data_IF_668409949044
#
_entry.id   IF_668409949044
#
_cell.length_a   1.000
_cell.length_b   1.000
_cell.length_c   1.000
_cell.angle_alpha   90.00
_cell.angle_beta   90.00
_cell.angle_gamma   90.00
#
_symmetry.space_group_name_H-M   'P 1'
#
loop_
_entity.id
_entity.type
_entity.pdbx_description
1 polymer ?
#
# COMPACT_ATOMS: atom_id res chain seq x y z
N UNK A 1 -64.93 30.95 39.25
CA UNK A 1 -64.45 29.53 39.11
C UNK A 1 -63.23 29.92 37.98
N UNK A 2 -62.22 30.44 37.48
CA UNK A 2 -62.08 30.72 35.96
C UNK A 2 -60.71 29.73 35.83
N UNK A 3 -61.20 28.93 34.83
CA UNK A 3 -60.33 27.88 34.33
C UNK A 3 -59.23 28.70 33.31
N UNK A 4 -57.93 28.53 33.42
CA UNK A 4 -56.62 28.90 32.38
C UNK A 4 -56.01 27.58 31.95
N UNK A 5 -56.58 27.44 30.35
CA UNK A 5 -55.68 26.56 29.91
C UNK A 5 -54.83 27.21 28.74
N UNK A 6 -53.81 26.58 29.56
CA UNK A 6 -52.14 26.97 28.93
C UNK A 6 -52.21 26.05 27.32
N UNK A 7 -52.08 26.79 26.26
CA UNK A 7 -51.83 26.14 25.29
C UNK A 7 -50.04 26.13 25.15
N UNK A 8 -49.64 25.14 25.28
CA UNK A 8 -47.68 25.18 24.77
C UNK A 8 -47.77 24.77 23.40
N UNK A 9 -47.28 25.65 22.60
CA UNK A 9 -46.96 25.00 21.26
C UNK A 9 -45.62 24.86 21.59
N UNK A 10 -45.69 23.26 21.15
CA UNK A 10 -44.39 22.32 20.64
C UNK A 10 -43.31 22.95 19.48
N UNK A 11 -42.32 23.63 19.44
CA UNK A 11 -41.80 23.96 18.07
C UNK A 11 -40.95 22.79 17.56
N UNK A 12 -41.30 22.47 16.49
CA UNK A 12 -40.52 21.06 15.58
C UNK A 12 -39.71 21.69 15.53
N UNK A 13 -38.09 21.59 15.81
CA UNK A 13 -36.92 21.90 14.95
C UNK A 13 -36.65 21.06 14.26
N UNK A 14 -36.83 21.35 12.86
CA UNK A 14 -37.00 20.25 11.78
C UNK A 14 -35.22 20.37 11.46
N UNK A 15 -33.97 19.66 12.15
CA UNK A 15 -32.87 19.78 11.49
C UNK A 15 -32.90 19.45 9.98
N UNK A 16 -32.68 20.16 9.14
CA UNK A 16 -32.39 20.01 7.51
C UNK A 16 -31.05 20.06 8.05
N UNK A 17 -30.72 17.73 7.61
CA UNK A 17 -29.52 17.92 7.54
C UNK A 17 -29.26 18.09 5.65
N UNK A 18 -28.62 18.82 5.30
CA UNK A 18 -28.24 19.10 3.88
C UNK A 18 -27.06 18.04 3.81
N UNK A 19 -27.60 17.03 2.85
CA UNK A 19 -26.68 16.34 2.30
C UNK A 19 -25.80 16.83 1.23
N UNK A 20 -24.64 17.30 1.93
CA UNK A 20 -23.42 17.85 1.33
C UNK A 20 -23.74 17.03 0.09
N UNK A 21 -23.66 17.68 -1.40
CA UNK A 21 -23.39 17.08 -2.61
C UNK A 21 -22.09 16.43 -2.71
N UNK A 22 -22.04 15.12 -3.39
CA UNK A 22 -20.72 14.73 -3.32
C UNK A 22 -20.12 15.20 -3.95
N UNK A 23 -18.78 15.76 -3.71
CA UNK A 23 -17.47 16.65 -5.15
C UNK A 23 -17.78 15.53 -6.52
N UNK A 24 -18.32 15.90 -6.83
CA UNK A 24 -18.03 14.86 -8.77
C UNK A 24 -16.59 15.16 -8.98
N UNK A 25 -15.70 16.05 -8.97
CA UNK A 25 -14.45 16.41 -9.61
C UNK A 25 -13.34 15.59 -8.90
N UNK A 26 -12.18 15.07 -9.19
CA UNK A 26 -11.32 14.32 -9.53
C UNK A 26 -10.12 15.62 -9.20
N UNK A 27 -9.48 15.50 -8.14
CA UNK A 27 -8.58 16.88 -7.65
C UNK A 27 -7.16 16.03 -7.18
N UNK A 28 -6.38 16.75 -8.58
CA UNK A 28 -5.19 15.80 -8.45
C UNK A 28 -4.19 17.05 -7.60
N UNK A 29 -3.49 16.02 -5.95
CA UNK A 29 -3.24 16.64 -5.20
C UNK A 29 -1.67 16.74 -5.54
N UNK A 30 -1.10 15.39 -6.19
CA UNK A 30 0.07 15.62 -7.03
C UNK A 30 0.05 14.40 -7.93
N UNK A 31 0.98 14.65 -9.15
CA UNK A 31 1.81 13.78 -10.06
C UNK A 31 3.03 14.17 -11.07
N UNK A 32 3.53 12.89 -10.97
CA UNK A 32 5.19 13.11 -12.06
C UNK A 32 5.35 11.51 -12.47
N UNK A 33 6.16 11.59 -13.18
CA UNK A 33 6.71 10.13 -13.59
C UNK A 33 5.58 9.23 -13.92
N UNK A 34 4.20 9.10 -14.15
CA UNK A 34 3.36 8.39 -14.21
C UNK A 34 2.51 7.75 -13.07
N UNK A 35 2.99 8.61 -11.90
CA UNK A 35 2.81 8.19 -10.59
C UNK A 35 1.71 9.22 -10.58
N UNK A 36 1.00 9.50 -9.18
CA UNK A 36 -0.08 10.41 -8.43
C UNK A 36 -0.77 9.85 -7.64
N UNK A 37 -1.41 11.58 -6.87
CA UNK A 37 -1.90 10.98 -5.86
C UNK A 37 -3.13 12.08 -5.94
N UNK A 38 -4.43 11.78 -5.48
CA UNK A 38 -5.47 12.19 -6.39
C UNK A 38 -6.78 12.29 -4.61
N UNK A 39 -7.82 12.94 -5.19
CA UNK A 39 -9.14 13.09 -4.27
C UNK A 39 -9.99 12.56 -5.28
N UNK A 40 -10.46 11.52 -5.02
CA UNK A 40 -11.77 11.47 -6.10
C UNK A 40 -12.89 10.77 -4.80
N UNK A 41 -14.14 11.25 -5.89
CA UNK A 41 -15.49 10.61 -5.04
C UNK A 41 -15.41 9.19 -4.98
N UNK A 42 -15.81 8.52 -3.66
CA UNK A 42 -16.54 7.12 -3.77
C UNK A 42 -16.95 6.27 -4.86
N UNK A 43 -16.66 5.61 -5.19
CA UNK A 43 -16.31 4.94 -5.86
C UNK A 43 -18.14 3.73 -6.04
N UNK A 44 -18.24 3.60 -4.68
CA UNK A 44 -20.05 3.72 -4.07
C UNK A 44 -20.31 4.42 -3.30
N UNK A 45 -21.76 5.31 -4.38
CA UNK A 45 -22.42 5.31 -3.52
C UNK A 45 -23.11 5.53 -2.30
N UNK A 46 -23.77 4.25 -2.20
CA UNK A 46 -24.41 3.37 -1.29
C UNK A 46 -23.73 2.91 -0.31
N UNK A 47 -21.88 3.13 -0.29
CA UNK A 47 -21.28 3.39 0.92
C UNK A 47 -21.17 4.06 2.37
N UNK A 48 -21.47 4.19 3.05
CA UNK A 48 -21.18 5.20 5.04
C UNK A 48 -19.94 6.05 4.01
N UNK A 49 -20.21 7.39 4.37
CA UNK A 49 -19.79 8.05 4.56
C UNK A 49 -18.25 8.12 5.10
N UNK A 50 -17.21 8.34 4.81
CA UNK A 50 -15.65 8.43 5.77
C UNK A 50 -15.45 8.92 6.30
N UNK A 51 -14.86 8.89 7.61
CA UNK A 51 -14.77 9.84 8.53
C UNK A 51 -13.59 10.91 8.56
N UNK A 52 -13.68 11.62 7.11
CA UNK A 52 -13.05 12.55 6.60
C UNK A 52 -13.76 14.11 7.10
N UNK A 53 -12.78 15.14 7.38
CA UNK A 53 -11.09 15.27 7.08
C UNK A 53 -10.44 14.37 8.12
N UNK A 54 -9.62 13.61 7.74
CA UNK A 54 -8.77 13.13 8.90
C UNK A 54 -7.20 13.28 9.19
N UNK A 55 -6.99 13.72 10.52
CA UNK A 55 -5.74 14.34 10.59
C UNK A 55 -4.44 13.13 11.29
N UNK A 56 -3.85 12.75 10.30
CA UNK A 56 -2.91 11.62 10.75
C UNK A 56 -1.40 11.93 10.49
N UNK A 57 -0.71 11.56 11.19
CA UNK A 57 0.79 11.93 11.10
C UNK A 57 1.43 11.25 9.72
N UNK A 58 2.09 12.20 9.43
CA UNK A 58 2.93 11.54 7.91
C UNK A 58 3.65 9.73 8.47
N UNK A 59 3.90 9.64 9.94
CA UNK A 59 4.74 8.72 10.19
C UNK A 59 3.76 7.76 11.08
N UNK A 60 2.21 7.93 10.98
CA UNK A 60 1.23 7.12 11.38
C UNK A 60 1.07 6.28 9.92
N UNK A 61 0.86 6.89 8.82
CA UNK A 61 0.62 6.68 7.61
C UNK A 61 1.74 5.82 6.73
N UNK A 62 3.34 6.10 7.04
CA UNK A 62 4.67 5.73 6.77
C UNK A 62 4.13 3.60 7.27
N UNK A 63 4.02 4.13 8.47
CA UNK A 63 3.85 2.61 9.23
C UNK A 63 2.84 1.96 9.21
N UNK A 64 1.63 2.19 8.99
CA UNK A 64 0.48 1.51 8.59
C UNK A 64 0.99 0.91 7.16
N UNK A 65 1.41 2.03 6.21
CA UNK A 65 1.57 1.14 4.56
C UNK A 65 2.82 0.00 4.78
N UNK A 66 3.85 0.43 5.51
CA UNK A 66 4.88 -0.14 5.87
C UNK A 66 4.79 -1.74 6.38
N UNK A 67 3.28 -1.36 7.05
CA UNK A 67 3.00 -3.14 7.90
C UNK A 67 2.64 -3.88 6.74
N UNK A 68 2.34 -3.58 5.34
CA UNK A 68 1.75 -4.32 4.11
C UNK A 68 2.66 -5.06 3.95
N UNK A 69 1.76 -6.66 3.58
CA UNK A 69 2.41 -7.79 3.32
C UNK A 69 1.85 -8.62 2.22
N UNK A 70 2.28 -9.09 0.80
CA UNK A 70 1.62 -9.67 0.13
C UNK A 70 2.77 -10.88 0.54
N UNK A 71 1.38 -11.97 -0.21
CA UNK A 71 1.52 -13.74 0.39
C UNK A 71 2.56 -13.88 -1.37
N UNK A 72 3.52 -14.63 -1.30
CA UNK A 72 3.75 -14.90 -2.58
C UNK A 72 4.48 -16.55 -2.58
N UNK A 73 3.88 -17.40 -3.52
CA UNK A 73 4.09 -18.90 -3.35
C UNK A 73 5.20 -18.98 -4.40
N UNK A 74 5.95 -19.49 -4.04
CA UNK A 74 7.35 -20.15 -5.01
C UNK A 74 6.51 -21.39 -5.90
N UNK A 75 6.48 -21.12 -7.04
CA UNK A 75 5.87 -22.33 -8.07
C UNK A 75 6.90 -23.23 -8.42
N UNK A 76 8.21 -23.37 -8.10
CA UNK A 76 9.06 -24.90 -7.68
C UNK A 76 9.14 -25.48 -6.55
N UNK A 77 9.30 -24.45 -5.53
CA UNK A 77 9.55 -25.17 -4.06
C UNK A 77 7.90 -25.29 -3.49
N UNK A 78 6.95 -24.54 -3.59
CA UNK A 78 5.55 -24.53 -2.83
C UNK A 78 6.00 -23.65 -1.79
N UNK A 79 6.82 -22.74 -1.46
CA UNK A 79 7.13 -22.35 -0.77
C UNK A 79 6.52 -20.88 -0.18
N UNK A 80 6.12 -20.32 0.79
CA UNK A 80 5.44 -19.47 0.93
C UNK A 80 6.51 -18.30 1.04
N UNK A 81 6.35 -17.05 0.48
CA UNK A 81 6.88 -16.00 1.54
C UNK A 81 6.32 -14.65 1.72
N UNK A 82 6.17 -14.07 2.36
CA UNK A 82 5.88 -12.80 2.86
C UNK A 82 6.51 -11.26 2.38
N UNK A 83 6.24 -10.77 1.15
CA UNK A 83 7.12 -9.78 0.54
C UNK A 83 6.36 -8.22 1.34
N UNK A 84 7.06 -7.43 1.41
CA UNK A 84 6.44 -5.78 1.22
C UNK A 84 5.79 -5.72 0.27
N UNK A 85 4.59 -4.53 0.35
CA UNK A 85 4.07 -4.54 -0.56
C UNK A 85 4.75 -3.14 -1.00
N UNK A 86 5.15 -2.31 -0.63
CA UNK A 86 6.10 -0.77 -0.59
C UNK A 86 7.59 -1.06 -0.36
N UNK A 87 8.16 -0.17 -0.92
CA UNK A 87 9.82 0.23 -0.83
C UNK A 87 9.93 1.48 0.14
N UNK A 88 10.94 1.02 0.94
CA UNK A 88 11.25 2.61 1.06
C UNK A 88 11.33 3.83 0.50
N UNK A 89 12.02 3.81 -0.97
CA UNK A 89 11.66 4.99 -1.43
C UNK A 89 9.91 5.18 -2.17
N UNK A 90 9.03 4.17 -1.72
CA UNK A 90 7.50 4.69 -2.18
C UNK A 90 6.93 5.02 -1.07
N UNK A 91 7.24 4.50 0.31
CA UNK A 91 6.93 5.36 1.61
C UNK A 91 7.29 6.85 1.69
N UNK A 92 8.52 6.85 1.55
CA UNK A 92 8.82 8.35 1.64
C UNK A 92 8.10 9.27 1.04
N UNK A 93 7.82 8.73 -0.64
CA UNK A 93 7.25 9.53 -1.49
C UNK A 93 5.54 10.02 -1.58
N UNK A 94 5.03 8.55 -0.64
CA UNK A 94 3.42 8.52 -0.93
C UNK A 94 3.15 9.00 0.37
N UNK A 95 3.01 8.10 1.29
CA UNK A 95 3.02 8.98 3.23
C UNK A 95 2.36 9.88 3.01
N UNK A 96 3.09 11.06 3.26
CA UNK A 96 3.18 12.33 3.58
C UNK A 96 1.91 12.83 2.28
N UNK A 97 2.22 12.46 1.16
CA UNK A 97 0.48 12.73 0.04
C UNK A 97 -0.56 12.35 0.72
N UNK A 98 -0.52 10.70 1.03
CA UNK A 98 -1.65 9.90 1.49
C UNK A 98 -2.04 11.30 2.70
N UNK A 99 -1.45 11.43 3.45
CA UNK A 99 -1.66 11.94 4.35
C UNK A 99 -2.01 13.58 4.80
N UNK A 100 -1.77 14.19 3.42
CA UNK A 100 -2.07 15.43 3.51
C UNK A 100 -3.70 15.24 2.76
N UNK A 101 -3.57 14.16 1.92
CA UNK A 101 -4.79 13.68 0.99
C UNK A 101 -6.09 13.25 2.23
N UNK A 102 -6.04 12.83 2.57
CA UNK A 102 -6.99 12.62 3.94
C UNK A 102 -7.19 13.55 4.80
N UNK A 103 -6.60 14.53 5.42
CA UNK A 103 -6.70 15.55 5.74
C UNK A 103 -7.17 16.70 4.93
N UNK A 104 -7.23 16.41 3.56
CA UNK A 104 -8.51 17.53 2.89
C UNK A 104 -9.53 16.91 2.39
N UNK A 105 -9.46 15.54 2.62
CA UNK A 105 -10.80 14.88 2.03
C UNK A 105 -12.19 15.37 2.42
N UNK A 106 -12.87 14.96 1.39
CA UNK A 106 -14.07 15.22 2.11
C UNK A 106 -14.67 13.66 2.38
N UNK A 107 -15.97 14.01 3.42
CA UNK A 107 -16.50 12.29 3.81
C UNK A 107 -17.01 11.61 2.63
N UNK A 108 -17.25 12.12 1.38
CA UNK A 108 -17.84 11.37 0.11
C UNK A 108 -16.56 11.18 -1.15
N UNK A 109 -15.29 11.64 0.00
CA UNK A 109 -14.09 11.51 -0.97
C UNK A 109 -13.15 10.33 -0.73
N UNK A 110 -12.59 9.56 -1.50
CA UNK A 110 -11.30 8.71 -1.70
C UNK A 110 -9.93 9.32 -1.48
N UNK A 111 -8.89 9.15 -1.23
CA UNK A 111 -7.58 9.36 -1.52
C UNK A 111 -7.02 8.53 -2.25
N UNK A 112 -6.78 8.22 -3.86
CA UNK A 112 -6.28 7.75 -4.50
C UNK A 112 -5.12 7.72 -5.02
N UNK A 113 -4.26 6.83 -5.22
CA UNK A 113 -2.98 6.95 -5.92
C UNK A 113 -2.26 5.98 -6.68
N UNK A 114 -1.19 6.15 -7.59
CA UNK A 114 -0.17 5.23 -7.98
C UNK A 114 1.02 5.79 -7.98
N UNK A 115 1.77 4.43 -7.62
CA UNK A 115 3.18 4.49 -7.35
C UNK A 115 3.72 3.36 -8.31
N UNK A 116 4.96 4.13 -8.28
CA UNK A 116 6.19 2.79 -8.91
C UNK A 116 7.50 2.59 -8.51
N UNK A 117 7.50 1.23 -7.99
CA UNK A 117 8.54 0.94 -6.81
C UNK A 117 9.21 -0.37 -7.57
N UNK A 118 10.42 -0.19 -7.31
CA UNK A 118 11.58 -1.79 -7.63
C UNK A 118 11.39 -2.47 -7.06
N UNK A 119 10.92 -3.90 -7.17
CA UNK A 119 10.31 -4.99 -6.49
C UNK A 119 11.12 -5.87 -6.76
N UNK A 120 11.44 -7.03 -6.00
CA UNK A 120 12.15 -8.14 -6.45
C UNK A 120 11.26 -9.45 -7.17
N UNK A 121 11.70 -9.54 -7.92
CA UNK A 121 11.17 -10.26 -8.77
C UNK A 121 11.10 -12.16 -8.95
N UNK A 122 12.55 -12.07 -8.83
CA UNK A 122 13.12 -13.88 -8.37
C UNK A 122 13.67 -14.35 -7.14
N UNK A 123 13.51 -15.62 -6.69
CA UNK A 123 14.05 -16.06 -5.93
C UNK A 123 15.57 -15.34 -5.36
N UNK A 124 15.87 -14.99 -4.00
CA UNK A 124 16.94 -14.26 -4.12
C UNK A 124 17.28 -12.98 -3.97
N UNK A 125 15.62 -12.00 -4.02
CA UNK A 125 15.94 -10.37 -4.60
C UNK A 125 16.96 -9.86 -5.36
N UNK A 126 17.65 -10.89 -6.22
CA UNK A 126 18.99 -10.12 -7.09
C UNK A 126 18.18 -9.36 -7.78
N UNK A 127 17.20 -10.01 -8.76
CA UNK A 127 16.74 -9.22 -10.01
C UNK A 127 15.32 -8.61 -9.21
N UNK A 128 15.41 -6.62 -9.26
CA UNK A 128 14.11 -6.21 -9.33
C UNK A 128 14.18 -5.74 -10.72
N UNK A 129 12.43 -5.86 -10.75
CA UNK A 129 12.27 -5.18 -11.96
C UNK A 129 11.26 -3.70 -11.48
N UNK A 130 10.82 -2.81 -12.12
CA UNK A 130 9.55 -1.59 -11.72
C UNK A 130 8.80 -2.48 -11.72
N UNK A 131 7.80 -1.97 -10.72
CA UNK A 131 6.05 -2.46 -10.40
C UNK A 131 5.36 -1.29 -9.54
N UNK A 132 4.19 -1.46 -10.37
CA UNK A 132 3.25 -0.36 -10.05
C UNK A 132 2.43 -1.10 -8.91
N UNK A 133 1.81 -0.16 -7.80
CA UNK A 133 0.89 -0.20 -6.64
C UNK A 133 -0.06 0.91 -7.03
N UNK A 134 -1.35 0.51 -7.23
CA UNK A 134 -2.30 1.63 -7.02
C UNK A 134 -3.65 0.78 -6.30
N UNK A 135 -4.19 1.86 -5.49
CA UNK A 135 -5.33 1.80 -4.64
C UNK A 135 -5.96 3.24 -4.57
N UNK A 136 -6.74 2.63 -3.52
CA UNK A 136 -7.38 4.35 -2.92
C UNK A 136 -7.48 4.00 -1.19
N UNK A 137 -7.20 5.17 -0.83
CA UNK A 137 -7.11 4.77 1.10
C UNK A 137 -8.39 5.92 1.41
N UNK A 138 -8.83 5.58 2.66
CA UNK A 138 -9.77 6.46 2.93
C UNK A 138 -9.49 5.61 4.65
N UNK A 139 -10.20 6.67 5.69
CA UNK A 139 -10.13 6.16 7.31
C UNK A 139 -11.83 6.44 7.34
N UNK A 140 -12.01 5.15 8.16
CA UNK A 140 -13.17 4.93 9.38
C UNK A 140 -12.71 3.48 9.65
N UNK A 141 -14.26 4.16 10.94
CA UNK A 141 -13.71 3.36 12.25
C UNK A 141 -12.27 3.41 13.03
N UNK A 142 -11.83 4.45 12.98
CA UNK A 142 -10.78 4.52 13.67
C UNK A 142 -9.64 3.58 12.94
N UNK A 143 -9.98 3.34 11.78
CA UNK A 143 -9.15 2.11 10.85
C UNK A 143 -8.33 3.19 9.70
N UNK A 144 -7.35 3.12 9.15
CA UNK A 144 -7.03 3.25 7.75
C UNK A 144 -7.44 2.24 6.87
N UNK A 145 -8.42 2.21 6.11
CA UNK A 145 -8.60 1.50 4.77
C UNK A 145 -7.79 1.37 3.57
N UNK A 146 -7.60 0.23 3.01
CA UNK A 146 -6.66 0.41 1.70
C UNK A 146 -7.42 -0.56 0.59
N UNK A 147 -7.67 -0.05 -0.34
CA UNK A 147 -8.26 -0.99 -1.37
C UNK A 147 -7.50 -1.19 -2.37
N UNK A 148 -6.53 -2.05 -3.30
CA UNK A 148 -5.67 -2.23 -4.36
C UNK A 148 -6.17 -2.94 -5.30
N UNK A 149 -5.87 -2.36 -6.35
CA UNK A 149 -6.60 -2.33 -7.86
C UNK A 149 -4.96 -3.24 -8.70
N UNK A 150 -4.31 -2.66 -8.13
CA UNK A 150 -2.61 -3.18 -8.52
C UNK A 150 -2.01 -3.08 -7.30
N UNK A 151 -0.96 -4.44 -7.49
CA UNK A 151 0.18 -4.82 -6.97
C UNK A 151 1.04 -5.36 -7.56
N UNK A 152 2.50 -4.44 -7.40
CA UNK A 152 3.49 -4.91 -8.59
C UNK A 152 3.62 -5.20 -9.50
N UNK A 153 2.48 -4.67 -10.20
CA UNK A 153 2.13 -5.29 -12.12
C UNK A 153 3.33 -4.80 -12.39
N UNK A 154 3.37 -4.98 -13.35
CA UNK A 154 4.65 -5.09 -14.59
C UNK A 154 4.67 -3.81 -14.98
N UNK A 155 5.39 -2.55 -14.78
CA UNK A 155 5.86 -1.57 -15.47
C UNK A 155 6.67 -1.39 -16.69
N UNK A 156 6.19 -0.88 -17.96
CA UNK A 156 7.11 -0.60 -19.17
C UNK A 156 7.11 0.77 -19.49
N UNK A 157 8.24 1.40 -19.22
CA UNK A 157 8.08 2.86 -19.43
C UNK A 157 8.22 2.91 -21.21
N UNK A 158 6.93 4.01 -21.04
CA UNK A 158 7.08 4.59 -22.72
C UNK A 158 8.29 4.92 -23.38
N UNK A 159 7.99 3.91 -25.05
CA UNK A 159 8.92 3.92 -25.53
C UNK A 159 9.13 5.45 -26.61
N UNK A 160 9.93 6.18 -27.01
CA UNK A 160 10.11 7.62 -27.11
C UNK A 160 10.10 7.24 -28.83
N UNK A 161 10.55 6.34 -29.35
CA UNK A 161 10.45 5.62 -30.48
C UNK A 161 9.21 4.88 -31.17
N UNK A 162 8.43 5.45 -31.67
CA UNK A 162 7.27 5.05 -32.50
C UNK A 162 6.59 3.92 -32.30
N UNK A 163 6.68 2.54 -31.49
CA UNK A 163 6.12 1.54 -31.43
C UNK A 163 4.78 1.87 -30.22
N UNK A 164 4.13 1.25 -31.28
CA UNK A 164 2.58 1.31 -29.92
C UNK A 164 2.92 0.76 -28.30
N UNK A 165 3.71 1.60 -27.78
CA UNK A 165 3.50 0.01 -26.72
C UNK A 165 2.00 0.98 -25.98
N UNK A 166 1.08 0.02 -25.54
CA UNK A 166 0.04 -0.04 -24.88
C UNK A 166 0.19 1.35 -23.53
N UNK A 167 -0.78 1.90 -23.35
CA UNK A 167 -0.85 2.95 -22.59
C UNK A 167 -1.18 2.50 -21.37
N UNK A 168 -0.13 2.30 -20.82
CA UNK A 168 -0.02 1.56 -19.40
C UNK A 168 0.57 2.48 -18.51
N UNK A 169 -1.75 3.20 -18.26
CA UNK A 169 -2.04 4.02 -17.46
C UNK A 169 -2.96 3.00 -16.35
N UNK A 170 -1.79 3.31 -15.18
CA UNK A 170 -2.90 2.39 -14.11
C UNK A 170 -3.79 2.90 -14.03
N UNK A 171 -4.98 2.22 -14.38
CA UNK A 171 -6.48 2.46 -14.42
C UNK A 171 -7.23 1.59 -13.28
N UNK A 172 -6.93 0.76 -12.32
CA UNK A 172 -7.10 0.45 -11.10
C UNK A 172 -6.95 0.54 -9.83
N UNK A 173 -7.73 1.24 -9.48
CA UNK A 173 -7.73 2.01 -7.76
C UNK A 173 -7.88 1.30 -6.67
N UNK A 174 -8.75 0.01 -7.44
CA UNK A 174 -9.38 -1.17 -6.19
C UNK A 174 -10.80 -0.01 -6.21
N UNK A 175 -11.79 -0.78 -5.68
CA UNK A 175 -13.49 -0.79 -5.96
C UNK A 175 -13.83 -1.08 -4.71
N UNK A 176 -14.54 -0.58 -3.95
CA UNK A 176 -15.69 -1.19 -2.67
C UNK A 176 -16.85 -2.06 -3.03
N UNK A 177 -17.23 -1.97 -4.33
CA UNK A 177 -18.36 -2.70 -4.82
C UNK A 177 -17.94 -4.13 -5.95
N UNK A 178 -16.28 -4.46 -6.01
CA UNK A 178 -16.20 -5.64 -6.65
C UNK A 178 -14.63 -5.83 -6.41
N UNK A 179 -14.23 -7.22 -6.46
CA UNK A 179 -13.34 -7.63 -5.83
C UNK A 179 -12.50 -7.31 -6.95
N UNK A 180 -11.09 -7.25 -6.78
CA UNK A 180 -10.15 -7.21 -7.98
C UNK A 180 -9.72 -8.79 -8.86
N UNK A 181 -9.69 -8.97 -9.74
CA UNK A 181 -9.31 -10.32 -10.35
C UNK A 181 -8.00 -9.92 -10.59
N UNK A 182 -7.10 -10.95 -9.56
CA UNK A 182 -5.66 -10.75 -9.40
C UNK A 182 -5.00 -11.93 -8.68
N UNK A 183 -3.95 -12.59 -8.95
CA UNK A 183 -3.38 -13.63 -8.38
C UNK A 183 -2.27 -13.61 -7.21
N UNK A 184 -2.10 -12.23 -6.71
CA UNK A 184 -1.99 -11.55 -5.14
C UNK A 184 -2.79 -11.96 -4.47
N UNK A 185 -2.10 -12.00 -3.35
CA UNK A 185 -3.01 -12.30 -1.80
C UNK A 185 -2.25 -11.62 -0.46
N UNK A 186 -3.53 -10.56 -0.10
CA UNK A 186 -2.49 -9.46 0.65
C UNK A 186 -2.65 -10.71 2.44
N UNK A 187 -1.56 -10.11 3.29
CA UNK A 187 -1.39 -11.01 3.98
C UNK A 187 -2.08 -10.35 5.56
N UNK A 188 -2.98 -11.22 6.50
CA UNK A 188 -3.41 -10.23 7.31
C UNK A 188 -1.95 -10.37 8.91
N UNK A 189 -2.30 -9.47 9.86
CA UNK A 189 -0.94 -9.45 10.37
C UNK A 189 -1.58 -8.64 11.50
N UNK A 190 -0.66 -8.59 13.22
CA UNK A 190 -1.21 -7.75 13.78
C UNK A 190 -1.33 -6.39 13.54
N UNK A 191 -2.73 -5.62 13.71
CA UNK A 191 -2.84 -4.16 13.28
C UNK A 191 -3.68 -4.23 11.76
N UNK A 192 -3.32 -5.58 11.00
CA UNK A 192 -3.41 -5.52 9.73
C UNK A 192 -4.67 -6.75 9.02
N UNK A 193 -5.84 -5.68 9.15
CA UNK A 193 -7.50 -7.45 9.18
C UNK A 193 -7.04 -7.16 7.49
N UNK A 194 -7.65 -8.36 7.03
CA UNK A 194 -8.73 -8.35 5.85
C UNK A 194 -10.20 -8.38 5.94
N UNK A 195 -10.48 -7.21 5.18
CA UNK A 195 -11.91 -6.63 5.22
C UNK A 195 -13.23 -7.73 5.10
N UNK A 196 -13.59 -7.73 5.73
CA UNK A 196 -14.76 -9.16 5.45
C UNK A 196 -16.20 -8.52 5.31
N UNK A 197 -16.57 -8.90 3.97
CA UNK A 197 -18.12 -8.50 3.39
C UNK A 197 -19.10 -9.42 3.93
N UNK A 198 -20.32 -9.13 3.27
CA UNK A 198 -21.88 -10.44 3.48
C UNK A 198 -20.87 -11.56 2.58
N UNK A 199 -20.58 -11.69 1.48
CA UNK A 199 -19.53 -12.41 0.49
C UNK A 199 -18.35 -13.07 1.37
N UNK A 200 -17.81 -12.73 2.23
CA UNK A 200 -16.47 -13.37 2.05
C UNK A 200 -15.98 -12.54 2.91
N UNK A 201 -14.64 -12.72 2.66
CA UNK A 201 -13.15 -12.12 3.28
C UNK A 201 -12.67 -11.55 1.64
N UNK A 202 -12.42 -10.32 1.77
CA UNK A 202 -11.67 -9.87 0.80
C UNK A 202 -9.91 -9.35 0.45
N UNK A 203 -9.55 -9.85 -0.53
CA UNK A 203 -8.22 -10.82 -0.20
C UNK A 203 -7.32 -8.98 -1.27
N UNK A 204 -7.91 -8.12 -1.18
CA UNK A 204 -7.71 -6.94 -2.16
C UNK A 204 -7.88 -5.63 -0.90
N UNK A 205 -8.78 -6.03 -0.18
CA UNK A 205 -8.89 -4.55 1.17
C UNK A 205 -8.35 -5.20 2.51
N UNK A 206 -7.43 -4.41 3.16
CA UNK A 206 -7.12 -4.22 4.31
C UNK A 206 -7.91 -2.91 4.97
N UNK A 207 -8.01 -3.67 6.58
CA UNK A 207 -7.95 -2.56 7.66
C UNK A 207 -6.71 -2.59 8.57
N UNK A 208 -6.17 -1.27 8.66
CA UNK A 208 -5.28 -1.14 9.50
C UNK A 208 -5.55 -0.32 10.45
N UNK A 209 -5.07 -0.88 11.43
CA UNK A 209 -5.36 -0.16 13.06
C UNK A 209 -3.41 0.48 13.85
N UNK A 210 -3.80 1.36 13.25
CA UNK A 210 -2.49 2.27 13.39
C UNK A 210 -1.82 2.13 14.47
N UNK A 211 -2.77 2.17 15.97
CA UNK A 211 -1.66 2.16 16.99
C UNK A 211 -1.77 0.56 17.51
N UNK A 212 -1.91 -0.47 16.93
CA UNK A 212 -1.99 -1.59 16.95
C UNK A 212 -0.64 -1.90 16.28
N UNK A 213 -0.26 -1.11 15.07
CA UNK A 213 0.66 -1.10 14.04
C UNK A 213 2.26 -0.51 14.49
N UNK A 214 1.65 0.48 15.24
CA UNK A 214 2.94 1.21 16.09
C UNK A 214 3.44 0.36 17.48
N UNK A 215 2.31 0.00 18.54
CA UNK A 215 2.24 -1.04 19.15
C UNK A 215 3.45 -2.39 19.05
N UNK A 216 3.31 -2.52 17.78
CA UNK A 216 3.61 -4.25 17.39
C UNK A 216 5.25 -3.89 16.77
N UNK A 217 5.16 -2.39 16.04
CA UNK A 217 6.62 -1.79 15.54
C UNK A 217 7.50 -2.15 17.02
N UNK A 218 6.78 -1.39 17.88
CA UNK A 218 7.53 -0.86 19.35
C UNK A 218 8.35 -2.33 20.17
N UNK A 219 7.06 -3.70 19.33
CA UNK A 219 7.53 -4.66 20.93
C UNK A 219 8.62 -5.43 20.07
N UNK A 220 8.34 -5.46 18.21
CA UNK A 220 9.36 -5.89 17.86
C UNK A 220 10.42 -5.07 18.32
N UNK A 221 10.52 -4.11 18.30
CA UNK A 221 12.27 -3.56 18.78
C UNK A 221 12.54 -3.36 20.04
N UNK A 222 11.84 -3.80 20.88
CA UNK A 222 11.91 -4.22 22.54
C UNK A 222 11.75 -5.70 22.99
N UNK A 223 12.03 -6.27 21.39
CA UNK A 223 12.05 -8.03 22.37
C UNK A 223 13.51 -7.76 22.96
N UNK A 224 13.79 -8.37 23.98
CA UNK A 224 14.69 -8.58 24.77
C UNK A 224 15.82 -8.91 23.85
N UNK A 225 17.04 -8.10 23.98
CA UNK A 225 17.84 -8.54 23.46
C UNK A 225 19.03 -9.49 24.48
N UNK A 226 19.02 -10.42 23.94
CA UNK A 226 19.47 -11.77 23.98
C UNK A 226 20.77 -10.81 24.27
N UNK A 227 21.97 -11.32 25.62
CA UNK A 227 22.83 -10.52 25.86
C UNK A 227 23.74 -10.15 24.79
N UNK A 228 24.11 -8.86 24.30
CA UNK A 228 24.48 -8.18 23.27
C UNK A 228 26.48 -9.00 23.30
N UNK A 229 26.31 -9.89 22.28
CA UNK A 229 27.96 -9.46 21.83
C UNK A 229 28.34 -8.25 21.49
N UNK A 230 29.17 -7.91 21.45
CA UNK A 230 30.54 -6.55 21.18
C UNK A 230 29.68 -6.35 19.45
N UNK A 231 29.73 -4.89 19.45
CA UNK A 231 29.24 -4.56 18.19
C UNK A 231 30.60 -4.95 16.79
N UNK A 232 29.96 -6.18 16.84
CA UNK A 232 30.18 -6.33 15.12
C UNK A 232 29.35 -5.62 14.18
N UNK A 233 29.91 -4.70 13.50
CA UNK A 233 29.37 -4.33 12.15
C UNK A 233 29.11 -5.45 11.62
N UNK A 234 27.50 -5.31 11.23
CA UNK A 234 27.18 -6.83 10.33
C UNK A 234 28.31 -6.91 9.16
N UNK A 235 29.08 -7.63 8.94
CA UNK A 235 29.95 -8.21 7.83
C UNK A 235 28.97 -8.96 7.71
N UNK A 236 28.01 -9.09 6.00
CA UNK A 236 27.86 -9.65 5.52
C UNK A 236 28.44 -11.09 5.46
N UNK A 237 28.29 -12.83 6.23
CA UNK A 237 29.10 -13.34 6.28
C UNK A 237 29.42 -13.78 4.79
N UNK A 238 30.52 -14.53 4.70
CA UNK A 238 31.47 -14.76 3.63
C UNK A 238 30.33 -16.06 2.89
N UNK A 239 29.95 -16.77 3.43
CA UNK A 239 28.64 -17.70 3.39
C UNK A 239 27.24 -17.00 2.58
N UNK A 240 27.26 -15.87 3.20
CA UNK A 240 26.08 -15.62 2.37
C UNK A 240 26.27 -14.81 0.95
N UNK A 241 27.86 -14.46 1.06
CA UNK A 241 28.06 -14.10 -0.74
C UNK A 241 27.99 -14.87 -1.22
N UNK A 242 28.64 -15.93 -0.99
CA UNK A 242 29.08 -17.01 -1.95
C UNK A 242 27.59 -17.69 -2.07
N UNK A 243 26.50 -17.90 -1.09
CA UNK A 243 25.31 -18.29 -1.94
C UNK A 243 24.49 -17.28 -2.95
N UNK A 244 24.90 -15.74 -2.85
CA UNK A 244 24.42 -15.07 -3.90
C UNK A 244 25.26 -15.31 -5.27
N UNK A 245 26.67 -15.65 -4.96
CA UNK A 245 27.27 -16.00 -6.38
C UNK A 245 27.21 -16.65 -6.95
N UNK A 246 26.72 -17.86 -6.02
CA UNK A 246 26.33 -19.28 -6.78
C UNK A 246 24.84 -19.28 -7.45
N UNK A 247 23.74 -18.23 -7.10
CA UNK A 247 22.45 -17.99 -7.39
C UNK A 247 22.89 -17.26 -8.85
N UNK A 248 23.94 -16.21 -8.69
CA UNK A 248 24.42 -15.20 -10.02
C UNK A 248 24.48 -15.89 -10.79
N UNK A 249 25.33 -16.85 -10.74
CA UNK A 249 26.12 -17.81 -11.92
C UNK A 249 25.14 -18.66 -12.45
N UNK A 250 23.41 -19.45 -11.46
CA UNK A 250 23.51 -20.12 -11.85
C UNK A 250 21.99 -19.39 -13.09
N UNK A 251 21.37 -18.15 -13.01
CA UNK A 251 20.90 -17.37 -13.72
C UNK A 251 21.04 -16.99 -14.88
N UNK A 252 22.75 -17.10 -14.71
CA UNK A 252 23.57 -16.30 -15.90
C UNK A 252 23.27 -17.79 -17.28
N UNK A 253 23.91 -18.77 -16.05
CA UNK A 253 23.80 -20.55 -16.96
C UNK A 253 22.53 -20.40 -17.38
N UNK A 254 21.09 -20.39 -16.95
CA UNK A 254 19.73 -20.29 -17.40
C UNK A 254 19.25 -19.54 -18.33
N UNK A 255 20.22 -18.42 -18.62
CA UNK A 255 19.58 -16.95 -19.69
C UNK A 255 19.21 -16.13 -19.03
N UNK A 256 18.83 -16.66 -17.69
CA UNK A 256 18.05 -15.27 -17.36
C UNK A 256 18.45 -14.00 -16.66
N UNK A 257 20.01 -13.44 -16.70
CA UNK A 257 20.06 -12.52 -16.84
C UNK A 257 21.04 -12.14 -18.17
N UNK A 258 21.68 -10.82 -18.76
CA UNK A 258 22.52 -10.69 -19.75
C UNK A 258 23.71 -10.94 -18.57
N UNK A 259 24.67 -11.52 -19.40
CA UNK A 259 26.58 -10.80 -19.31
C UNK A 259 26.74 -9.47 -18.45
N UNK A 260 26.09 -8.34 -19.38
CA UNK A 260 26.58 -7.06 -18.00
C UNK A 260 25.91 -7.28 -17.42
N UNK A 261 24.86 -7.54 -16.74
CA UNK A 261 24.18 -7.70 -15.73
C UNK A 261 24.38 -8.75 -14.63
N UNK A 262 25.12 -9.73 -15.17
CA UNK A 262 25.88 -10.57 -14.43
C UNK A 262 27.36 -10.08 -14.19
N UNK A 263 27.40 -8.92 -14.91
CA UNK A 263 29.38 -8.95 -14.72
C UNK A 263 29.21 -7.77 -13.16
N UNK A 264 28.37 -6.27 -13.69
CA UNK A 264 27.65 -5.86 -13.04
C UNK A 264 27.38 -6.18 -11.75
N UNK A 265 26.64 -7.44 -11.31
CA UNK A 265 25.98 -7.79 -10.35
C UNK A 265 27.38 -8.97 -9.80
N UNK A 266 27.97 -9.49 -9.99
CA UNK A 266 29.23 -9.60 -9.57
C UNK A 266 30.67 -9.28 -8.85
N UNK A 267 30.26 -7.91 -9.66
CA UNK A 267 31.73 -6.63 -8.94
C UNK A 267 31.26 -6.24 -7.70
N UNK A 268 29.79 -6.14 -7.68
CA UNK A 268 28.87 -5.22 -6.56
C UNK A 268 29.34 -6.17 -5.28
N UNK A 269 29.17 -7.48 -5.57
CA UNK A 269 29.35 -8.27 -4.45
C UNK A 269 30.74 -8.75 -4.07
N UNK A 270 31.50 -8.73 -4.87
CA UNK A 270 32.94 -8.89 -4.34
C UNK A 270 33.44 -7.27 -3.71
N UNK A 271 33.10 -6.29 -4.32
CA UNK A 271 33.12 -5.00 -3.22
C UNK A 271 32.71 -5.14 -1.97
N UNK A 272 31.95 -6.30 -2.09
CA UNK A 272 31.06 -6.28 -0.32
C UNK A 272 31.92 -7.01 0.49
N UNK A 273 32.73 -7.72 0.06
CA UNK A 273 33.77 -8.56 0.60
C UNK A 273 35.26 -7.74 1.33
#
# INVERSE_FOLDING_TARGET
MKLVIASGVLALVAAITCAADAPRDVVVLWSANDQWVKLEPQDDAAAPPNAHPAQLANEAISSALAALRIRVVDQDTSAETLRSVFTAEELRNLAPRIAAGLAKAGPRQDVTFSTIGSHPRAAGGLVKDPGVNAGRVFYVDGKINVIFGELQSGYRKRSVYGQRTEDFTPRREGSRSKDAEHDWILAARPGVELHSTAGGVRNDWVEIDTAAVASGAAAVSQAPAAATPPAATAAKSSADIEQRLKTLKELRDKNLITEEAYREKMQALLSEL
#
